data_IF_809578361200
#
_entry.id   IF_809578361200
#
_cell.length_a   1.000
_cell.length_b   1.000
_cell.length_c   1.000
_cell.angle_alpha   90.00
_cell.angle_beta   90.00
_cell.angle_gamma   90.00
#
_symmetry.space_group_name_H-M   'P 1'
#
loop_
_entity.id
_entity.type
_entity.pdbx_description
1 polymer ?
#
# COMPACT_ATOMS: atom_id res chain seq x y z
N UNK A 1 -10.54 -16.34 -3.78
CA UNK A 1 -10.03 -17.52 -4.37
C UNK A 1 -10.16 -18.14 -3.64
N UNK A 2 -9.99 -19.84 -3.85
CA UNK A 2 -9.72 -21.10 -2.98
C UNK A 2 -8.50 -21.16 -2.43
N UNK A 3 -8.68 -21.93 -1.64
CA UNK A 3 -7.40 -22.37 -1.18
C UNK A 3 -6.63 -23.46 -1.95
N UNK A 4 -7.10 -24.55 -2.78
CA UNK A 4 -6.08 -24.60 -3.60
C UNK A 4 -5.69 -23.89 -4.76
N UNK A 5 -6.08 -22.98 -5.15
CA UNK A 5 -5.85 -21.47 -6.33
C UNK A 5 -5.26 -20.95 -5.87
N UNK A 6 -5.28 -20.62 -4.13
CA UNK A 6 -4.35 -19.66 -3.34
C UNK A 6 -3.05 -20.25 -3.50
N UNK A 7 -2.56 -21.61 -3.48
CA UNK A 7 -1.21 -22.46 -3.37
C UNK A 7 -0.95 -22.38 -4.28
N UNK A 8 -1.50 -22.51 -5.59
CA UNK A 8 -1.45 -22.54 -6.88
C UNK A 8 -0.66 -21.42 -7.49
N UNK A 9 -1.38 -19.99 -6.75
CA UNK A 9 -0.99 -18.64 -6.91
C UNK A 9 0.14 -18.39 -6.33
N UNK A 10 0.40 -18.76 -5.17
CA UNK A 10 1.82 -18.75 -4.18
C UNK A 10 2.66 -19.16 -4.78
N UNK A 11 2.51 -20.63 -5.37
CA UNK A 11 3.77 -20.87 -6.13
C UNK A 11 4.42 -20.06 -7.70
N UNK A 12 3.24 -19.90 -8.14
CA UNK A 12 3.71 -19.22 -9.07
C UNK A 12 3.72 -17.87 -8.90
N UNK A 13 3.95 -17.28 -7.57
CA UNK A 13 4.32 -16.32 -7.31
C UNK A 13 5.89 -15.72 -7.03
N UNK A 14 6.01 -17.11 -6.15
CA UNK A 14 7.56 -17.13 -5.85
C UNK A 14 8.10 -17.93 -6.70
N UNK A 15 8.03 -18.35 -8.18
CA UNK A 15 8.90 -18.90 -9.05
C UNK A 15 9.64 -17.86 -9.31
N UNK A 16 10.79 -18.60 -9.77
CA UNK A 16 11.96 -17.56 -10.42
C UNK A 16 11.71 -17.36 -11.48
N UNK A 17 10.67 -17.87 -12.72
CA UNK A 17 10.14 -17.19 -13.90
C UNK A 17 8.70 -17.43 -13.35
N UNK A 18 8.15 -15.96 -13.97
CA UNK A 18 6.51 -15.86 -13.61
C UNK A 18 6.16 -14.70 -14.64
N UNK A 19 4.97 -15.45 -15.19
CA UNK A 19 4.34 -14.80 -16.36
C UNK A 19 3.17 -13.34 -15.79
N UNK A 20 3.69 -12.22 -16.54
CA UNK A 20 2.70 -11.13 -15.68
C UNK A 20 1.93 -10.08 -16.51
N UNK A 21 0.87 -10.11 -16.29
CA UNK A 21 0.36 -9.18 -17.65
C UNK A 21 -0.55 -8.27 -16.58
N UNK A 22 -0.86 -6.63 -17.69
CA UNK A 22 -1.47 -5.79 -16.77
C UNK A 22 -3.08 -5.16 -17.45
N UNK A 23 -3.75 -4.98 -17.29
CA UNK A 23 -5.05 -4.36 -18.12
C UNK A 23 -5.39 -3.03 -17.18
N UNK A 24 -6.06 -2.05 -17.91
CA UNK A 24 -6.59 -1.33 -17.43
C UNK A 24 -7.78 -0.58 -18.32
N UNK A 25 -9.34 -0.78 -17.95
CA UNK A 25 -10.39 -1.05 -18.98
C UNK A 25 -9.74 -1.86 -20.30
N UNK A 26 -10.27 -0.83 -21.57
CA UNK A 26 -9.72 -1.76 -22.86
C UNK A 26 -8.20 -2.10 -22.65
N UNK A 27 -7.47 -1.35 -21.98
CA UNK A 27 -5.96 -1.04 -22.27
C UNK A 27 -5.46 -2.42 -22.02
N UNK A 28 -4.35 -3.05 -22.28
CA UNK A 28 -3.67 -4.38 -22.18
C UNK A 28 -2.28 -3.84 -22.10
N UNK A 29 -1.43 -5.45 -22.17
CA UNK A 29 0.17 -4.93 -21.56
C UNK A 29 0.72 -3.87 -22.97
N UNK A 30 0.32 -4.85 -24.54
CA UNK A 30 0.93 -4.13 -25.38
C UNK A 30 0.61 -2.65 -25.17
N UNK A 31 -0.09 -2.03 -24.24
CA UNK A 31 -0.82 -0.50 -24.06
C UNK A 31 0.24 0.30 -23.13
N UNK A 32 0.87 -0.68 -22.48
CA UNK A 32 0.86 0.28 -21.30
C UNK A 32 2.42 -0.19 -20.75
N UNK A 33 3.00 1.17 -20.64
CA UNK A 33 4.92 1.16 -20.56
C UNK A 33 5.16 0.56 -19.29
N UNK A 34 4.53 1.51 -18.38
CA UNK A 34 4.84 0.93 -17.16
C UNK A 34 3.52 1.37 -16.17
N UNK A 35 3.63 0.53 -14.89
CA UNK A 35 2.69 1.17 -13.77
C UNK A 35 3.28 1.18 -12.58
N UNK A 36 2.96 1.88 -11.51
CA UNK A 36 3.26 1.99 -9.93
C UNK A 36 2.07 2.19 -9.06
N UNK A 37 2.34 1.79 -7.91
CA UNK A 37 1.43 2.19 -7.28
C UNK A 37 1.73 1.92 -5.71
N UNK A 38 1.58 2.97 -4.73
CA UNK A 38 2.00 3.11 -3.73
C UNK A 38 0.75 3.02 -2.52
N UNK A 39 1.04 2.36 -1.36
CA UNK A 39 -0.27 2.55 -0.86
C UNK A 39 0.37 2.39 1.06
N UNK A 40 -0.32 3.28 1.80
CA UNK A 40 0.37 3.46 3.20
C UNK A 40 -0.82 2.86 4.31
N UNK A 41 -0.58 2.44 5.40
CA UNK A 41 -0.82 2.15 6.78
C UNK A 41 -0.82 3.18 7.50
N UNK A 42 0.43 3.73 7.86
CA UNK A 42 0.66 5.15 8.60
C UNK A 42 0.93 6.36 7.49
N UNK A 43 1.01 6.94 8.46
CA UNK A 43 1.28 8.62 7.93
C UNK A 43 3.04 9.25 8.48
N UNK A 44 4.10 9.09 7.16
CA UNK A 44 5.18 9.59 8.00
C UNK A 44 6.18 8.03 7.78
N UNK A 45 7.12 7.98 8.77
CA UNK A 45 8.08 7.48 9.01
C UNK A 45 7.80 6.62 10.45
N UNK A 46 7.27 6.95 11.54
CA UNK A 46 7.03 6.62 12.93
C UNK A 46 5.70 6.11 12.98
N UNK A 47 5.68 4.59 13.35
CA UNK A 47 4.04 4.23 13.78
C UNK A 47 3.26 5.29 14.55
N UNK A 48 2.35 5.62 14.00
CA UNK A 48 1.31 5.92 14.84
C UNK A 48 -0.47 5.46 14.05
N UNK A 49 -0.96 5.77 15.25
CA UNK A 49 -2.23 5.26 14.98
C UNK A 49 -3.32 6.50 14.07
N UNK A 50 -4.20 6.43 13.78
CA UNK A 50 -4.46 7.42 12.79
C UNK A 50 -4.12 7.94 11.45
N UNK A 51 -3.67 7.00 11.49
CA UNK A 51 -3.19 7.27 9.47
C UNK A 51 -4.54 7.30 8.51
N UNK A 52 -4.51 8.41 7.97
CA UNK A 52 -5.49 8.23 6.91
C UNK A 52 -4.69 8.50 5.36
N UNK A 53 -4.17 6.97 4.80
CA UNK A 53 -3.30 7.44 3.92
C UNK A 53 -3.64 7.05 2.46
N UNK A 54 -3.52 7.63 1.84
CA UNK A 54 -3.69 7.92 0.22
C UNK A 54 -3.28 6.82 -0.76
N UNK A 55 -3.26 5.85 -1.11
CA UNK A 55 -3.26 5.76 -2.12
C UNK A 55 -3.11 5.83 -3.24
N UNK A 56 -1.98 6.21 -3.83
CA UNK A 56 -1.70 6.45 -5.60
C UNK A 56 -0.99 5.78 -6.25
N UNK A 57 -1.21 6.06 -8.12
CA UNK A 57 -0.49 5.09 -8.79
C UNK A 57 -0.12 6.18 -10.24
N UNK A 58 0.11 6.03 -10.86
CA UNK A 58 0.41 6.14 -11.96
C UNK A 58 1.30 5.19 -13.35
N UNK A 59 0.26 5.95 -14.50
CA UNK A 59 0.35 4.59 -15.58
C UNK A 59 0.47 5.65 -16.95
N UNK A 60 1.77 5.38 -17.53
CA UNK A 60 2.45 5.24 -18.93
C UNK A 60 2.12 4.42 -20.27
N UNK A 61 1.42 5.01 -20.65
CA UNK A 61 0.40 4.53 -21.93
C UNK A 61 2.02 4.97 -22.76
N UNK A 62 1.60 3.32 -24.07
CA UNK A 62 2.63 3.94 -24.99
C UNK A 62 2.23 4.56 -26.25
N UNK A 63 0.87 5.36 -26.06
CA UNK A 63 0.36 5.78 -27.31
C UNK A 63 -0.31 7.50 -27.14
N UNK A 64 -0.74 8.48 -27.41
CA UNK A 64 -0.95 9.21 -27.36
C UNK A 64 -2.66 9.15 -27.56
N UNK A 65 -3.43 9.19 -25.60
CA UNK A 65 -4.87 8.94 -25.85
C UNK A 65 -5.24 10.25 -25.09
N UNK A 66 -6.56 10.77 -25.70
CA UNK A 66 -6.68 11.68 -25.46
C UNK A 66 -8.66 11.89 -25.34
N UNK A 67 -8.62 10.94 -24.87
CA UNK A 67 -10.18 10.09 -24.49
C UNK A 67 -9.99 10.11 -22.48
N UNK A 68 -9.64 10.64 -22.17
CA UNK A 68 -9.38 10.50 -20.61
C UNK A 68 -9.50 11.87 -20.03
N UNK A 69 -10.65 12.06 -18.88
CA UNK A 69 -10.48 13.65 -18.75
C UNK A 69 -10.08 12.97 -16.92
N UNK A 70 -9.64 14.33 -16.16
CA UNK A 70 -9.80 14.26 -14.53
C UNK A 70 -10.95 13.49 -13.81
N UNK A 71 -10.96 13.02 -12.93
CA UNK A 71 -11.75 12.22 -12.21
C UNK A 71 -12.51 11.13 -12.73
N UNK A 72 -12.01 10.49 -14.17
CA UNK A 72 -12.41 9.42 -14.69
C UNK A 72 -11.84 8.01 -13.44
N UNK A 73 -12.72 7.26 -13.49
CA UNK A 73 -12.15 6.46 -12.44
C UNK A 73 -11.97 5.19 -12.95
N UNK A 74 -10.83 4.66 -12.40
CA UNK A 74 -9.85 3.23 -13.41
C UNK A 74 -9.99 2.80 -12.52
N UNK A 75 -9.70 1.29 -12.60
CA UNK A 75 -9.56 -0.25 -11.67
C UNK A 75 -8.74 -1.34 -12.74
N UNK A 76 -7.40 -1.04 -12.30
CA UNK A 76 -6.33 -1.49 -12.01
C UNK A 76 -5.97 -2.80 -12.30
N UNK A 77 -5.85 -3.92 -12.78
CA UNK A 77 -5.59 -5.05 -12.33
C UNK A 77 -4.11 -5.90 -13.29
N UNK A 78 -3.16 -6.39 -12.26
CA UNK A 78 -1.80 -7.12 -12.82
C UNK A 78 -2.58 -8.84 -12.77
N UNK A 79 -2.30 -9.42 -13.55
CA UNK A 79 -2.64 -11.14 -13.91
C UNK A 79 -0.96 -11.30 -13.90
N UNK A 80 -1.71 -12.71 -12.96
CA UNK A 80 -0.41 -13.79 -12.74
C UNK A 80 -0.59 -15.07 -13.70
N UNK A 81 0.39 -15.26 -14.49
CA UNK A 81 -0.51 -17.13 -15.24
C UNK A 81 -0.14 -18.05 -14.19
N UNK A 82 -0.98 -18.88 -13.73
CA UNK A 82 -1.10 -19.58 -13.10
C UNK A 82 -1.47 -21.16 -13.80
N UNK A 83 -0.68 -21.79 -14.27
CA UNK A 83 -0.65 -22.79 -15.26
C UNK A 83 -1.36 -22.21 -16.87
N UNK A 84 -2.47 -22.31 -17.23
CA UNK A 84 -2.77 -21.72 -18.69
C UNK A 84 -3.91 -20.84 -18.49
N UNK A 85 -4.03 -20.40 -17.02
CA UNK A 85 -5.04 -19.24 -16.85
C UNK A 85 -4.38 -17.89 -16.41
N UNK A 86 -4.61 -16.86 -16.27
CA UNK A 86 -4.23 -15.11 -15.59
C UNK A 86 -5.31 -15.23 -14.66
N UNK A 87 -4.52 -15.32 -13.47
CA UNK A 87 -5.22 -15.14 -11.94
C UNK A 87 -5.27 -13.02 -12.10
N UNK A 88 -6.28 -12.92 -12.11
CA UNK A 88 -6.05 -11.03 -12.04
C UNK A 88 -6.42 -10.54 -10.72
N UNK A 89 -5.14 -9.96 -9.90
CA UNK A 89 -5.50 -9.11 -8.96
C UNK A 89 -6.12 -7.00 -9.35
N UNK A 90 -7.32 -7.40 -8.19
CA UNK A 90 -7.40 -5.48 -8.54
C UNK A 90 -5.90 -4.62 -7.40
N UNK A 91 -5.79 -3.69 -8.32
CA UNK A 91 -4.37 -2.90 -7.37
C UNK A 91 -5.16 -2.01 -7.18
N UNK A 92 -6.35 -1.64 -6.81
CA UNK A 92 -7.23 -0.50 -6.43
C UNK A 92 -8.44 0.54 -7.09
N UNK A 93 -9.30 1.23 -6.73
CA UNK A 93 -9.63 2.36 -7.25
C UNK A 93 -9.38 3.46 -7.75
N UNK A 94 -9.36 4.25 -8.68
CA UNK A 94 -8.13 5.20 -8.76
C UNK A 94 -9.64 6.06 -9.41
N UNK A 95 -9.10 7.23 -9.20
CA UNK A 95 -9.36 8.53 -9.99
C UNK A 95 -8.16 9.36 -10.52
N UNK A 96 -8.32 9.82 -11.51
CA UNK A 96 -7.64 10.36 -12.34
C UNK A 96 -7.63 11.94 -11.90
N UNK A 97 -6.40 12.22 -11.61
CA UNK A 97 -5.40 13.52 -10.80
C UNK A 97 -4.89 14.07 -11.87
N UNK A 98 -4.18 14.24 -12.76
CA UNK A 98 -3.77 14.82 -13.52
C UNK A 98 -3.11 14.00 -15.16
N UNK A 99 -3.22 14.27 -16.29
CA UNK A 99 -2.70 13.76 -17.15
C UNK A 99 -1.36 14.36 -18.04
N UNK A 100 -0.97 14.06 -18.49
CA UNK A 100 0.58 14.49 -18.89
C UNK A 100 0.99 13.69 -20.67
N UNK A 101 0.88 14.17 -21.66
CA UNK A 101 1.04 14.24 -22.77
C UNK A 101 2.23 14.50 -23.21
N UNK A 102 2.80 13.45 -23.47
CA UNK A 102 4.45 13.64 -24.01
C UNK A 102 4.30 13.28 -25.84
N UNK A 103 4.67 14.52 -26.50
CA UNK A 103 4.31 14.42 -27.60
C UNK A 103 5.45 13.53 -28.36
N UNK A 104 6.74 14.34 -27.89
CA UNK A 104 7.92 13.79 -28.23
C UNK A 104 8.33 11.79 -27.73
N UNK A 105 7.80 11.61 -27.23
CA UNK A 105 8.10 10.41 -26.76
C UNK A 105 6.77 9.38 -26.78
N UNK A 106 5.41 9.78 -27.61
CA UNK A 106 4.39 9.44 -27.89
C UNK A 106 3.84 8.27 -26.70
N UNK A 107 3.77 9.37 -25.46
CA UNK A 107 3.22 8.89 -23.94
C UNK A 107 1.70 9.34 -23.58
N UNK A 108 1.49 8.86 -23.03
CA UNK A 108 0.31 9.35 -22.00
C UNK A 108 0.69 8.98 -20.47
N UNK A 109 0.44 9.76 -19.54
CA UNK A 109 1.12 9.57 -18.18
C UNK A 109 -0.20 9.82 -17.18
N UNK A 110 -0.58 8.96 -17.06
CA UNK A 110 -1.98 9.51 -15.91
C UNK A 110 -1.56 9.26 -14.18
N UNK A 111 -1.91 10.52 -13.59
CA UNK A 111 -1.52 10.47 -11.43
C UNK A 111 -3.02 10.30 -11.41
N UNK A 112 -2.55 9.11 -10.39
CA UNK A 112 -3.54 8.87 -10.12
C UNK A 112 -3.96 8.58 -7.87
N UNK A 113 -5.11 8.92 -7.67
CA UNK A 113 -5.63 9.02 -6.48
C UNK A 113 -6.59 8.17 -5.74
N UNK A 114 -6.69 7.62 -4.63
CA UNK A 114 -7.93 6.88 -4.27
C UNK A 114 -8.77 8.27 -3.56
N UNK A 115 -9.58 6.67 -3.17
CA UNK A 115 -11.12 7.60 -2.91
C UNK A 115 -10.48 8.48 -1.19
N UNK A 116 -9.24 8.45 -1.12
CA UNK A 116 -9.02 9.47 0.20
C UNK A 116 -9.43 10.87 -0.08
N UNK A 117 -9.01 11.35 -0.90
CA UNK A 117 -9.45 12.70 -2.09
C UNK A 117 -11.07 13.44 -1.73
N UNK A 118 -11.84 12.09 -1.46
CA UNK A 118 -13.32 12.75 -0.96
C UNK A 118 -13.49 13.12 0.65
N UNK A 119 -12.60 13.12 1.09
CA UNK A 119 -12.13 13.59 2.73
C UNK A 119 -11.69 14.72 2.77
N UNK A 120 -10.90 15.21 1.58
CA UNK A 120 -10.76 16.79 1.28
C UNK A 120 -11.46 18.15 1.39
N UNK A 121 -12.62 17.80 1.89
CA UNK A 121 -13.90 18.78 2.44
C UNK A 121 -13.91 19.28 3.98
N UNK A 122 -14.57 20.33 4.07
CA UNK A 122 -14.39 20.68 5.25
C UNK A 122 -15.55 20.04 5.88
N UNK A 123 -15.46 19.84 6.87
CA UNK A 123 -16.14 18.87 8.06
C UNK A 123 -17.38 19.80 8.23
N UNK A 124 -18.50 18.99 7.77
CA UNK A 124 -20.19 19.36 8.13
C UNK A 124 -20.79 18.46 9.12
N UNK A 125 -22.08 18.95 10.26
CA UNK A 125 -22.42 17.32 11.20
C UNK A 125 -23.79 17.92 11.03
N UNK A 126 -24.78 16.84 11.06
CA UNK A 126 -26.11 16.88 11.36
C UNK A 126 -26.31 16.38 12.83
N UNK A 127 -25.23 15.66 13.01
CA UNK A 127 -24.81 15.57 14.79
C UNK A 127 -25.58 15.68 15.84
N UNK A 128 -26.05 15.21 16.86
CA UNK A 128 -25.97 16.19 18.62
C UNK A 128 -25.00 15.75 18.60
N UNK A 129 -24.13 16.61 19.73
CA UNK A 129 -23.15 16.08 20.47
C UNK A 129 -23.66 16.10 22.26
N UNK A 130 -23.21 15.62 22.72
CA UNK A 130 -22.07 14.12 22.67
C UNK A 130 -22.60 13.58 21.75
N UNK A 131 -21.68 13.15 20.43
CA UNK A 131 -21.89 11.81 19.96
C UNK A 131 -20.79 10.67 20.07
N UNK A 132 -21.08 9.74 19.63
CA UNK A 132 -20.47 8.28 19.84
C UNK A 132 -18.95 8.29 18.59
N UNK A 133 -18.19 7.79 18.51
CA UNK A 133 -17.27 7.84 17.51
C UNK A 133 -17.78 7.00 16.18
N UNK A 134 -18.50 5.79 16.42
CA UNK A 134 -18.85 5.68 15.52
C UNK A 134 -20.10 6.22 15.01
N UNK A 135 -21.15 7.05 15.31
CA UNK A 135 -22.01 7.95 14.84
C UNK A 135 -21.14 8.89 13.74
N UNK A 136 -19.83 9.62 14.01
CA UNK A 136 -19.17 10.67 13.51
C UNK A 136 -18.44 9.32 12.28
N UNK A 137 -18.24 8.28 12.22
CA UNK A 137 -17.78 7.87 10.89
C UNK A 137 -18.79 7.09 10.21
N UNK A 138 -19.51 6.86 10.82
CA UNK A 138 -21.11 6.99 9.94
C UNK A 138 -21.24 7.79 8.82
N UNK A 139 -21.62 9.04 9.98
CA UNK A 139 -21.45 10.29 8.97
C UNK A 139 -20.72 10.95 8.23
N UNK A 140 -19.35 10.40 8.09
CA UNK A 140 -18.58 11.05 7.25
C UNK A 140 -18.49 9.96 6.41
N UNK A 141 -18.99 8.48 6.16
CA UNK A 141 -18.62 8.06 5.13
C UNK A 141 -19.97 8.38 4.14
N UNK A 142 -21.25 8.48 4.74
CA UNK A 142 -22.42 9.02 4.05
C UNK A 142 -22.43 10.19 3.27
N UNK A 143 -21.55 11.28 3.82
CA UNK A 143 -21.37 12.75 3.27
C UNK A 143 -20.35 12.45 2.31
N UNK A 144 -19.82 11.58 2.36
CA UNK A 144 -18.56 11.59 1.44
C UNK A 144 -19.04 10.47 0.17
N UNK A 145 -19.88 9.86 0.56
CA UNK A 145 -20.34 8.72 -0.43
C UNK A 145 -18.85 7.42 -0.38
N UNK A 146 -18.44 7.43 0.82
CA UNK A 146 -17.44 6.55 0.63
C UNK A 146 -18.07 5.14 1.19
N UNK A 147 -17.62 4.24 0.90
CA UNK A 147 -18.22 2.56 1.32
C UNK A 147 -17.22 1.71 2.22
N UNK A 148 -17.60 1.33 3.79
CA UNK A 148 -16.94 1.11 4.51
C UNK A 148 -16.47 -0.78 3.94
N UNK A 149 -15.45 -1.19 4.31
CA UNK A 149 -15.56 -2.59 3.96
C UNK A 149 -15.91 -3.60 5.00
N UNK A 150 -16.03 -2.99 5.90
CA UNK A 150 -16.56 -3.79 6.98
C UNK A 150 -16.98 -3.03 8.11
N UNK A 151 -18.02 -4.11 8.75
CA UNK A 151 -19.10 -3.16 9.94
C UNK A 151 -18.39 -3.39 10.82
N UNK A 152 -17.79 -2.13 11.52
CA UNK A 152 -16.30 -1.89 12.77
C UNK A 152 -17.70 -1.80 13.98
N UNK A 153 -18.71 -2.10 14.01
CA UNK A 153 -19.85 -1.18 15.12
C UNK A 153 -19.88 -1.31 16.65
N UNK A 154 -18.77 -3.11 16.39
CA UNK A 154 -18.93 -4.17 17.50
C UNK A 154 -17.48 -4.07 18.19
N UNK A 155 -16.68 -2.67 18.05
CA UNK A 155 -15.77 -2.67 18.83
C UNK A 155 -15.83 -1.84 19.76
N UNK A 156 -15.69 -1.69 21.11
CA UNK A 156 -16.47 -1.24 22.19
C UNK A 156 -15.60 0.41 22.19
N UNK A 157 -14.41 0.05 21.64
CA UNK A 157 -13.38 1.96 21.38
C UNK A 157 -14.44 2.54 20.41
N UNK A 158 -15.49 2.06 19.39
CA UNK A 158 -16.19 2.46 18.65
C UNK A 158 -17.43 3.53 19.43
N UNK A 159 -17.99 3.05 20.74
CA UNK A 159 -18.58 3.78 21.73
C UNK A 159 -18.42 4.98 22.23
N UNK A 160 -16.57 5.40 22.40
CA UNK A 160 -15.96 6.40 23.01
C UNK A 160 -17.28 7.88 22.52
N UNK A 161 -17.39 8.74 23.63
CA UNK A 161 -18.69 9.86 23.30
C UNK A 161 -17.36 11.01 23.06
N UNK A 162 -17.63 11.39 22.20
CA UNK A 162 -17.58 13.50 21.46
C UNK A 162 -18.08 14.50 21.86
N UNK A 163 -17.52 15.05 22.99
CA UNK A 163 -18.39 16.01 23.72
C UNK A 163 -18.86 17.25 22.77
N UNK A 164 -17.91 17.61 21.66
CA UNK A 164 -18.50 18.78 21.37
C UNK A 164 -17.01 18.69 20.05
N UNK A 165 -17.06 19.67 18.17
CA UNK A 165 -16.55 19.81 17.87
C UNK A 165 -15.99 21.01 18.34
N UNK A 166 -14.55 21.42 18.25
CA UNK A 166 -13.93 22.74 18.46
C UNK A 166 -14.73 23.96 17.67
N UNK A 167 -14.66 24.84 18.45
CA UNK A 167 -15.11 26.16 17.46
C UNK A 167 -14.28 26.86 17.06
N UNK A 168 -14.17 27.10 16.09
CA UNK A 168 -13.25 28.24 14.94
C UNK A 168 -12.19 26.84 14.85
N UNK A 169 -11.84 25.96 14.94
CA UNK A 169 -11.02 25.24 13.93
C UNK A 169 -12.05 24.89 12.56
N UNK A 170 -11.39 25.03 11.62
CA UNK A 170 -12.04 24.30 10.70
C UNK A 170 -11.19 23.33 10.18
N UNK A 171 -12.19 22.07 10.56
CA UNK A 171 -11.66 20.48 10.13
C UNK A 171 -11.93 20.03 8.92
N UNK A 172 -11.61 19.49 7.91
CA UNK A 172 -11.94 18.43 7.25
C UNK A 172 -12.54 17.15 7.66
N UNK A 173 -13.23 16.60 6.99
CA UNK A 173 -13.71 15.13 7.21
C UNK A 173 -12.45 14.48 7.47
N UNK A 174 -11.51 14.75 6.62
CA UNK A 174 -9.97 13.73 6.61
C UNK A 174 -9.47 13.86 8.13
N UNK A 175 -9.38 14.82 8.80
CA UNK A 175 -8.63 15.23 10.18
C UNK A 175 -9.80 14.85 11.00
N UNK A 176 -11.16 14.97 11.05
CA UNK A 176 -12.00 14.36 11.71
C UNK A 176 -11.48 12.72 11.81
N UNK A 177 -11.79 12.39 10.57
CA UNK A 177 -11.78 10.52 10.64
C UNK A 177 -10.00 10.05 11.01
N UNK A 178 -9.30 10.95 10.85
CA UNK A 178 -8.32 10.53 11.61
C UNK A 178 -8.03 10.28 13.01
N UNK A 179 -8.51 12.14 13.77
CA UNK A 179 -9.16 11.70 14.89
C UNK A 179 -9.76 10.66 15.65
N UNK A 180 -10.78 10.47 15.21
CA UNK A 180 -11.36 9.22 15.25
C UNK A 180 -10.68 8.06 15.35
N UNK A 181 -10.58 7.46 14.68
CA UNK A 181 -9.37 6.48 14.09
C UNK A 181 -8.41 6.37 14.82
N UNK A 182 -7.58 7.53 15.50
CA UNK A 182 -6.25 8.23 16.21
C UNK A 182 -7.33 7.12 17.77
N UNK A 183 -8.25 7.73 17.97
CA UNK A 183 -8.97 7.62 19.63
C UNK A 183 -9.04 5.74 19.48
N UNK A 184 -9.32 5.10 18.60
CA UNK A 184 -9.46 3.80 19.05
C UNK A 184 -8.68 2.94 18.55
N UNK A 185 -7.43 3.24 18.18
CA UNK A 185 -6.08 2.63 17.62
C UNK A 185 -5.53 1.99 16.28
N UNK A 186 -6.48 2.85 15.43
CA UNK A 186 -6.11 2.18 14.30
C UNK A 186 -5.98 2.92 13.12
N UNK A 187 -5.94 2.86 11.94
CA UNK A 187 -5.61 2.99 10.87
C UNK A 187 -6.59 3.23 9.78
N UNK A 188 -6.71 4.03 8.91
CA UNK A 188 -7.53 3.95 8.03
C UNK A 188 -7.02 4.54 6.06
N UNK A 189 -7.15 3.31 5.62
CA UNK A 189 -7.08 3.18 4.04
C UNK A 189 -7.70 2.78 2.68
N UNK A 190 -8.27 2.61 1.93
CA UNK A 190 -8.44 2.34 0.82
C UNK A 190 -8.25 0.75 0.76
N UNK A 191 -8.52 -0.20 0.54
CA UNK A 191 -8.62 -1.55 0.01
C UNK A 191 -8.34 -1.65 -1.55
N UNK A 192 -7.73 -2.63 -1.91
CA UNK A 192 -8.05 -3.16 -3.70
C UNK A 192 -9.09 -2.87 -4.10
N UNK A 193 -10.53 -3.38 -3.47
CA UNK A 193 -11.57 -2.84 -4.18
C UNK A 193 -12.29 -1.29 -4.04
N UNK A 194 -11.52 -0.78 -3.49
CA UNK A 194 -11.91 0.98 -3.70
C UNK A 194 -12.66 1.17 -2.32
N UNK A 195 -13.25 -0.06 -1.07
CA UNK A 195 -13.74 0.22 -0.22
C UNK A 195 -13.02 0.96 1.15
N UNK A 196 -13.11 1.51 2.14
CA UNK A 196 -12.42 2.25 2.96
C UNK A 196 -12.34 1.25 4.14
N UNK A 197 -11.39 0.67 4.80
CA UNK A 197 -10.86 0.29 5.55
C UNK A 197 -10.70 0.61 6.77
N UNK A 198 -11.14 0.43 8.16
CA UNK A 198 -10.49 0.94 9.45
C UNK A 198 -10.36 -0.13 10.23
N UNK A 199 -9.40 -0.43 10.47
CA UNK A 199 -8.37 -2.02 11.65
C UNK A 199 -7.38 -1.61 11.44
N UNK A 200 -6.89 -2.49 12.59
CA UNK A 200 -5.76 -3.11 12.97
C UNK A 200 -5.26 -3.95 11.78
N UNK A 201 -3.79 -4.36 12.46
CA UNK A 201 -3.09 -5.34 11.94
C UNK A 201 -3.42 -6.61 11.76
N UNK A 202 -3.76 -7.17 10.35
CA UNK A 202 -3.72 -8.44 10.49
C UNK A 202 -3.14 -9.48 9.44
N UNK A 203 -2.94 -10.59 9.88
CA UNK A 203 -2.28 -11.69 9.61
C UNK A 203 -2.48 -11.87 7.65
N UNK A 204 -1.33 -12.02 7.52
CA UNK A 204 -1.15 -12.46 5.51
C UNK A 204 -1.01 -13.66 5.43
N UNK A 205 -0.54 -14.47 6.34
CA UNK A 205 0.10 -15.96 6.10
C UNK A 205 0.74 -16.11 4.55
N UNK A 206 2.00 -15.27 4.71
CA UNK A 206 3.08 -14.96 3.52
C UNK A 206 3.98 -14.93 4.05
N UNK A 207 5.03 -15.79 3.55
CA UNK A 207 6.50 -15.88 4.03
C UNK A 207 7.59 -15.39 2.78
N UNK A 208 8.20 -14.72 2.94
CA UNK A 208 9.07 -14.13 1.79
C UNK A 208 10.35 -14.42 1.93
N UNK A 209 11.27 -15.51 1.42
CA UNK A 209 12.40 -16.06 1.54
C UNK A 209 13.19 -15.40 0.85
N UNK A 210 14.56 -15.95 1.17
CA UNK A 210 15.44 -14.65 0.45
C UNK A 210 15.75 -14.93 -1.17
N UNK A 211 15.08 -15.86 -1.60
CA UNK A 211 15.53 -16.31 -2.87
C UNK A 211 14.52 -15.56 -3.74
N UNK A 212 13.48 -14.72 -3.11
CA UNK A 212 12.61 -13.15 -3.76
C UNK A 212 13.04 -12.26 -3.50
N UNK A 213 14.50 -11.82 -2.64
CA UNK A 213 14.87 -10.74 -2.50
C UNK A 213 15.90 -10.16 -3.82
N UNK A 214 16.03 -8.76 -4.38
CA UNK A 214 16.81 -8.84 -4.71
C UNK A 214 18.18 -8.49 -4.32
N UNK A 215 19.61 -8.19 -4.82
CA UNK A 215 20.67 -7.91 -4.21
C UNK A 215 20.51 -6.29 -2.89
N UNK A 216 20.88 -6.85 -1.52
CA UNK A 216 20.81 -6.08 -0.32
C UNK A 216 19.53 -5.43 -0.08
N UNK A 217 18.71 -6.67 -1.26
CA UNK A 217 17.26 -5.78 -1.23
C UNK A 217 16.05 -5.52 0.65
N UNK A 218 17.48 -6.43 1.69
CA UNK A 218 16.11 -6.04 2.64
C UNK A 218 17.54 -5.63 3.47
N UNK A 219 17.06 -4.45 4.34
CA UNK A 219 17.69 -3.67 5.66
C UNK A 219 17.12 -4.51 6.19
N UNK A 220 17.49 -4.00 8.13
CA UNK A 220 17.06 -4.76 9.23
C UNK A 220 17.38 -3.75 10.32
N UNK A 221 16.59 -3.24 10.96
CA UNK A 221 17.17 -2.73 12.22
C UNK A 221 17.74 -4.26 13.27
N UNK A 222 18.53 -3.62 14.06
CA UNK A 222 18.81 -4.89 15.35
C UNK A 222 17.93 -4.13 16.58
N UNK A 223 17.22 -2.73 16.45
CA UNK A 223 16.58 -2.83 17.68
C UNK A 223 14.87 -2.78 17.89
N UNK A 224 14.18 -3.56 18.15
CA UNK A 224 12.86 -3.46 18.08
C UNK A 224 11.86 -2.46 18.36
N UNK A 225 11.38 -2.29 17.39
CA UNK A 225 10.08 -1.06 17.86
C UNK A 225 9.28 -1.42 18.80
N UNK A 226 9.39 -0.44 20.18
CA UNK A 226 8.22 -0.81 21.34
C UNK A 226 8.20 0.49 22.10
N UNK A 227 7.04 1.18 22.08
CA UNK A 227 6.46 2.54 22.49
C UNK A 227 7.03 2.45 24.19
N UNK A 228 7.65 3.25 24.88
CA UNK A 228 7.80 3.57 26.63
C UNK A 228 6.66 4.16 26.83
N UNK A 229 5.60 5.30 26.56
CA UNK A 229 4.78 6.07 26.43
C UNK A 229 3.84 7.07 25.41
N UNK A 230 2.99 7.62 25.70
CA UNK A 230 2.28 8.14 24.55
C UNK A 230 1.98 9.72 25.91
N UNK A 231 2.26 10.75 24.79
CA UNK A 231 2.50 12.13 24.74
C UNK A 231 0.89 12.32 24.16
N UNK A 232 -0.39 13.43 24.44
CA UNK A 232 -1.58 13.83 23.38
C UNK A 232 -1.40 15.31 23.72
N UNK A 233 -1.53 16.39 23.05
CA UNK A 233 -1.89 17.57 23.02
C UNK A 233 -3.47 17.47 22.91
N UNK A 234 -4.47 18.07 23.86
CA UNK A 234 -5.63 18.40 23.22
C UNK A 234 -5.65 19.94 23.02
N UNK A 235 -6.95 20.62 23.31
CA UNK A 235 -6.99 22.15 23.46
C UNK A 235 -6.56 22.89 23.90
N UNK A 236 -6.49 22.64 25.34
CA UNK A 236 -5.64 23.07 26.63
C UNK A 236 -4.94 22.58 27.70
N UNK A 237 -4.78 21.08 27.44
CA UNK A 237 -3.96 19.77 28.01
C UNK A 237 -3.14 19.00 27.12
N UNK A 238 -1.87 18.86 27.97
CA UNK A 238 -1.45 17.66 27.55
C UNK A 238 -1.50 16.64 28.66
N UNK A 239 -1.83 15.44 27.31
CA UNK A 239 -2.34 14.27 28.58
C UNK A 239 -1.12 13.35 28.53
N UNK A 240 -0.70 12.87 29.50
CA UNK A 240 0.42 11.42 29.24
C UNK A 240 0.20 10.08 30.04
N UNK A 241 0.69 9.11 29.00
CA UNK A 241 0.60 7.63 30.15
C UNK A 241 2.07 6.71 29.80
N UNK A 242 2.13 6.38 30.58
CA UNK A 242 3.41 5.77 30.26
C UNK A 242 4.92 6.12 31.08
N UNK A 243 5.69 5.99 30.10
CA UNK A 243 7.49 6.83 30.44
C UNK A 243 7.45 7.68 29.34
N UNK A 244 7.64 9.18 29.73
CA UNK A 244 8.22 10.32 28.72
C UNK A 244 10.01 10.06 28.61
N UNK A 245 10.33 9.57 29.03
CA UNK A 245 11.68 8.71 28.55
C UNK A 245 11.96 7.97 27.43
N UNK A 246 12.79 7.93 26.63
CA UNK A 246 12.90 6.58 25.62
C UNK A 246 11.94 6.62 24.00
N UNK A 247 11.47 6.01 23.48
CA UNK A 247 10.36 6.00 22.55
C UNK A 247 9.11 6.63 22.81
N UNK A 248 8.73 7.73 22.87
CA UNK A 248 6.98 8.29 23.20
C UNK A 248 6.49 8.48 22.13
N UNK A 249 5.76 8.35 21.73
CA UNK A 249 4.52 9.08 20.80
C UNK A 249 3.91 10.21 20.72
N UNK A 250 3.97 10.74 20.30
CA UNK A 250 3.21 12.70 20.26
C UNK A 250 2.02 12.37 19.46
N UNK A 251 1.13 12.78 20.35
CA UNK A 251 -0.28 12.77 19.61
C UNK A 251 -0.63 14.67 19.59
N UNK A 252 -1.40 14.81 18.68
CA UNK A 252 -2.13 15.97 18.59
C UNK A 252 -3.88 15.47 18.53
N UNK A 253 -4.59 15.63 19.41
CA UNK A 253 -5.98 15.28 19.24
C UNK A 253 -6.53 16.19 20.28
N UNK A 254 -7.63 16.99 19.90
CA UNK A 254 -8.49 17.42 21.11
C UNK A 254 -9.42 16.48 21.57
N UNK A 255 -9.67 15.49 20.80
CA UNK A 255 -10.84 14.43 21.62
C UNK A 255 -10.70 13.50 22.15
N UNK A 256 -9.13 13.28 22.65
CA UNK A 256 -8.95 12.47 23.25
C UNK A 256 -8.94 12.51 24.94
N UNK A 257 -9.65 11.55 25.48
CA UNK A 257 -9.62 11.86 26.91
C UNK A 257 -8.74 10.98 27.78
N UNK A 258 -8.31 11.61 28.76
CA UNK A 258 -7.41 10.71 29.83
C UNK A 258 -7.74 9.17 29.75
N UNK A 259 -8.67 8.51 29.89
CA UNK A 259 -9.26 6.99 29.48
C UNK A 259 -9.13 6.42 28.26
N UNK A 260 -9.59 7.26 27.23
CA UNK A 260 -9.51 6.44 26.23
C UNK A 260 -7.52 6.55 25.73
N UNK A 261 -6.86 7.40 26.19
CA UNK A 261 -4.99 7.74 25.87
C UNK A 261 -4.86 6.34 26.90
N UNK A 262 -5.15 6.07 27.78
CA UNK A 262 -4.80 5.09 28.38
C UNK A 262 -5.18 3.57 27.97
N UNK A 263 -5.98 3.65 27.23
CA UNK A 263 -6.69 2.01 26.54
C UNK A 263 -5.96 1.85 25.20
N UNK A 264 -5.45 3.05 24.66
CA UNK A 264 -4.37 3.12 23.60
C UNK A 264 -3.47 2.84 23.69
N UNK A 265 -2.55 3.48 24.58
CA UNK A 265 -1.40 2.34 25.13
C UNK A 265 -1.25 1.10 25.33
N UNK A 266 -2.30 1.01 26.31
CA UNK A 266 -2.54 -0.63 26.53
C UNK A 266 -2.18 -1.07 25.37
N UNK A 267 -2.89 -1.18 24.22
CA UNK A 267 -3.00 -1.66 23.00
C UNK A 267 -1.75 -1.54 22.34
N UNK A 268 -1.48 -0.38 22.15
CA UNK A 268 -0.24 -0.04 21.67
C UNK A 268 1.32 -0.54 21.80
N UNK A 269 1.59 -0.48 23.28
CA UNK A 269 2.29 -1.26 24.14
C UNK A 269 2.61 -2.94 23.78
N UNK A 270 1.99 -3.55 23.09
CA UNK A 270 2.63 -4.95 22.80
C UNK A 270 2.63 -4.68 21.64
N UNK A 271 2.59 -3.56 20.74
CA UNK A 271 3.41 -3.84 19.37
C UNK A 271 4.40 -3.40 19.33
N UNK A 272 5.60 -4.45 18.47
CA UNK A 272 6.58 -4.92 18.79
C UNK A 272 7.03 -5.64 17.24
N UNK A 273 8.29 -5.10 16.85
CA UNK A 273 8.83 -5.14 15.21
C UNK A 273 10.24 -4.56 14.91
N UNK A 274 10.89 -5.70 14.20
CA UNK A 274 12.18 -4.80 13.73
C UNK A 274 11.80 -3.79 12.95
N UNK A 275 12.00 -2.51 12.45
CA UNK A 275 11.66 -1.89 11.35
C UNK A 275 13.08 -2.07 10.07
N UNK A 276 12.66 -2.43 9.21
CA UNK A 276 12.80 -2.70 8.06
C UNK A 276 12.79 -2.36 6.59
N UNK A 277 13.61 -2.63 5.56
CA UNK A 277 12.75 -2.29 4.73
C UNK A 277 13.03 -3.31 3.54
N UNK A 278 12.40 -3.83 2.46
CA UNK A 278 12.59 -4.87 1.86
C UNK A 278 11.93 -4.84 0.56
N UNK A 279 13.09 -4.29 -0.65
CA UNK A 279 12.85 -4.78 -2.37
C UNK A 279 12.92 -6.42 -2.52
N UNK A 280 11.94 -6.33 -3.49
CA UNK A 280 11.87 -8.25 -3.69
C UNK A 280 11.30 -8.11 -4.82
N UNK A 281 11.33 -9.30 -5.55
CA UNK A 281 9.94 -9.66 -6.63
C UNK A 281 8.29 -9.52 -6.45
N UNK A 282 8.06 -8.54 -5.12
CA UNK A 282 6.41 -8.28 -5.17
C UNK A 282 5.58 -9.83 -4.82
N UNK A 283 4.47 -9.71 -4.37
CA UNK A 283 3.53 -10.62 -4.29
C UNK A 283 2.20 -9.79 -3.94
N UNK A 284 1.33 -9.86 -5.32
CA UNK A 284 0.21 -9.20 -5.23
C UNK A 284 -1.01 -8.80 -4.72
N UNK A 285 -0.82 -10.08 -3.40
CA UNK A 285 -1.83 -10.55 -2.59
C UNK A 285 -1.59 -9.92 -1.12
N UNK A 286 -0.14 -9.80 -0.66
CA UNK A 286 0.10 -9.15 0.56
C UNK A 286 -0.61 -7.29 0.26
N UNK A 287 -0.58 -7.24 1.13
CA UNK A 287 -1.41 -5.64 1.25
C UNK A 287 -0.78 -5.08 2.52
N UNK A 288 -0.74 -3.72 2.51
CA UNK A 288 -0.47 -2.93 3.48
C UNK A 288 -1.61 -3.00 4.69
N UNK A 289 -0.77 -3.23 6.21
CA UNK A 289 -1.70 -3.53 7.26
C UNK A 289 -1.63 -4.80 7.92
N UNK A 290 -0.81 -5.62 6.94
CA UNK A 290 -0.78 -6.88 7.49
C UNK A 290 1.03 -6.84 7.90
N UNK A 291 0.82 -8.33 8.65
CA UNK A 291 2.07 -9.02 9.28
C UNK A 291 2.17 -10.23 8.36
N UNK A 292 3.89 -9.84 7.73
CA UNK A 292 4.49 -10.78 6.90
C UNK A 292 5.34 -11.39 7.97
N UNK A 293 5.74 -12.89 6.93
CA UNK A 293 7.12 -13.69 7.63
C UNK A 293 8.13 -13.67 6.71
N UNK A 294 9.13 -12.88 7.71
CA UNK A 294 10.60 -12.71 6.08
C UNK A 294 11.48 -13.83 6.80
N UNK A 295 12.32 -14.57 6.16
CA UNK A 295 13.39 -15.39 6.33
C UNK A 295 14.67 -14.71 5.65
N UNK A 296 15.43 -15.13 5.98
CA UNK A 296 16.93 -14.87 5.57
C UNK A 296 17.67 -15.99 4.72
N UNK A 297 18.87 -15.48 4.13
CA UNK A 297 19.16 -16.48 3.83
C UNK A 297 20.17 -17.93 4.96
N UNK A 298 20.18 -17.31 5.80
CA UNK A 298 20.69 -18.03 6.90
C UNK A 298 19.61 -18.93 7.90
N UNK A 299 18.14 -18.78 7.54
CA UNK A 299 17.23 -19.48 7.26
C UNK A 299 16.38 -18.76 8.99
N UNK A 300 16.82 -17.58 9.70
CA UNK A 300 16.31 -17.15 10.44
C UNK A 300 15.08 -16.23 10.17
N UNK A 301 14.08 -16.37 10.85
CA UNK A 301 13.18 -15.78 10.41
C UNK A 301 12.20 -14.84 11.36
N UNK A 302 12.01 -13.55 11.25
CA UNK A 302 10.94 -12.73 11.63
C UNK A 302 9.76 -12.30 11.43
N UNK A 303 8.47 -11.98 12.18
CA UNK A 303 7.73 -11.44 11.63
C UNK A 303 7.77 -9.21 11.71
N UNK A 304 7.41 -8.71 10.65
CA UNK A 304 7.02 -7.19 10.40
C UNK A 304 5.80 -6.89 10.09
N UNK A 305 5.06 -6.11 10.89
CA UNK A 305 3.65 -5.78 9.57
C UNK A 305 4.04 -5.21 8.31
N UNK A 306 3.99 -4.61 7.38
CA UNK A 306 3.43 -4.15 5.97
C UNK A 306 2.70 -2.47 6.60
N UNK A 307 3.66 -1.59 6.52
CA UNK A 307 3.44 -0.06 7.09
C UNK A 307 3.20 0.64 5.23
N UNK A 308 4.12 0.44 4.59
CA UNK A 308 4.34 1.29 3.20
C UNK A 308 4.42 -0.02 2.30
N UNK A 309 4.13 -0.12 0.98
CA UNK A 309 4.03 -0.74 0.36
C UNK A 309 4.12 0.00 -1.31
N UNK A 310 5.04 -0.38 -1.79
CA UNK A 310 4.49 -0.41 -4.05
C UNK A 310 4.79 -1.05 -4.61
N UNK A 311 4.13 -0.95 -5.50
CA UNK A 311 4.28 -1.50 -6.77
C UNK A 311 4.70 -1.00 -8.01
N UNK A 312 5.98 -1.80 -9.01
CA UNK A 312 5.88 -1.30 -10.56
C UNK A 312 5.89 -2.43 -10.75
N UNK A 313 5.35 -2.28 -12.09
CA UNK A 313 4.95 -2.95 -12.63
C UNK A 313 5.70 -2.57 -14.61
N UNK A 314 6.65 -2.95 -14.76
CA UNK A 314 7.46 -2.33 -16.11
C UNK A 314 7.93 -4.00 -16.45
N UNK A 315 7.05 -4.93 -17.46
CA UNK A 315 7.10 -5.94 -18.07
C UNK A 315 7.53 -7.18 -17.10
N UNK A 316 7.87 -6.96 -15.97
CA UNK A 316 7.67 -7.43 -14.50
C UNK A 316 7.20 -6.66 -13.71
N UNK A 317 7.19 -7.79 -12.65
CA UNK A 317 6.77 -7.17 -10.92
C UNK A 317 7.81 -6.81 -10.02
N UNK A 318 8.07 -5.98 -9.30
CA UNK A 318 8.97 -5.24 -8.68
C UNK A 318 8.22 -5.09 -7.39
N UNK A 319 8.45 -5.38 -5.86
CA UNK A 319 7.46 -4.70 -4.61
C UNK A 319 8.86 -4.57 -3.88
N UNK A 320 8.08 -2.95 -3.43
CA UNK A 320 8.57 -3.04 -1.63
C UNK A 320 7.97 -2.85 -0.69
N UNK A 321 8.37 -3.32 0.34
CA UNK A 321 7.71 -2.99 1.64
C UNK A 321 8.45 -2.70 2.65
N UNK A 322 7.93 -2.26 3.92
CA UNK A 322 8.80 -1.30 5.25
C UNK A 322 7.74 -0.99 6.21
N UNK A 323 8.71 -1.02 7.15
CA UNK A 323 8.31 -0.43 8.46
C UNK A 323 9.24 0.37 9.19
N UNK A 324 9.83 1.79 8.51
CA UNK A 324 10.79 1.98 8.89
C UNK A 324 10.95 2.14 10.68
N UNK A 325 10.28 2.93 11.07
CA UNK A 325 10.31 3.48 12.82
C UNK A 325 11.43 3.13 13.56
N UNK A 326 12.76 3.67 12.98
CA UNK A 326 13.71 3.01 13.57
C UNK A 326 14.42 4.45 14.84
N UNK A 327 14.97 3.87 16.18
CA UNK A 327 15.46 5.13 16.53
C UNK A 327 16.67 5.90 15.84
N UNK A 328 17.02 7.24 16.46
CA UNK A 328 17.98 7.69 15.21
C UNK A 328 19.61 7.38 15.71
N UNK A 329 19.63 6.40 16.53
CA UNK A 329 21.03 5.88 17.13
C UNK A 329 21.09 4.51 16.63
N UNK A 330 20.32 4.02 15.68
CA UNK A 330 19.50 2.39 15.52
C UNK A 330 20.55 2.67 14.41
N UNK A 331 21.31 0.42 14.54
CA UNK A 331 22.29 0.23 13.26
C UNK A 331 21.42 -0.29 12.67
N UNK A 332 21.38 -0.23 10.77
CA UNK A 332 20.80 -1.49 10.20
C UNK A 332 21.67 -1.84 9.32
N UNK A 333 21.15 -3.07 9.24
CA UNK A 333 21.73 -4.39 8.89
C UNK A 333 21.09 -4.68 7.20
N UNK A 334 21.93 -4.82 6.31
CA UNK A 334 21.68 -5.18 4.46
C UNK A 334 21.80 -6.50 4.97
N UNK A 335 20.77 -7.40 4.17
CA UNK A 335 20.81 -8.56 3.98
C UNK A 335 20.64 -8.93 2.79
N UNK A 336 21.48 -10.15 2.14
CA UNK A 336 21.44 -10.50 0.83
C UNK A 336 20.67 -11.26 -0.02
N UNK A 337 19.69 -10.92 -1.04
CA UNK A 337 19.15 -11.88 -1.47
C UNK A 337 19.96 -12.75 -2.80
N UNK A 338 19.08 -13.88 -3.29
CA UNK A 338 19.16 -14.23 -4.24
C UNK A 338 19.02 -14.05 -5.87
N UNK A 339 17.79 -12.96 -5.85
CA UNK A 339 17.69 -12.24 -7.00
C UNK A 339 18.80 -11.49 -7.50
N UNK A 340 19.89 -11.90 -7.98
CA UNK A 340 20.67 -10.83 -7.91
C UNK A 340 21.42 -10.37 -9.54
N UNK A 341 21.98 -9.05 -9.78
CA UNK A 341 22.87 -9.19 -10.98
C UNK A 341 23.99 -8.29 -10.36
N UNK A 342 24.58 -8.70 -11.68
CA UNK A 342 26.40 -7.88 -11.32
C UNK A 342 26.23 -6.93 -11.13
N UNK A 343 26.83 -6.06 -10.10
CA UNK A 343 26.71 -4.44 -10.11
C UNK A 343 27.80 -4.38 -10.17
N UNK A 344 28.15 -3.03 -10.69
CA UNK A 344 29.49 -2.43 -10.69
C UNK A 344 30.08 -1.93 -9.33
N UNK A 345 30.67 -2.45 -8.32
CA UNK A 345 31.38 -1.63 -7.12
C UNK A 345 31.54 -0.53 -7.61
N UNK A 346 30.48 0.57 -7.43
CA UNK A 346 30.58 2.30 -6.70
C UNK A 346 30.95 2.39 -5.04
N UNK A 347 31.93 3.60 -5.17
CA UNK A 347 31.73 3.87 -4.31
C UNK A 347 30.73 4.64 -3.49
N UNK A 348 30.59 4.08 -2.10
CA UNK A 348 29.87 4.99 -1.32
C UNK A 348 28.42 4.00 -0.83
N UNK A 349 27.97 4.22 0.31
CA UNK A 349 26.59 3.69 0.53
C UNK A 349 25.19 3.54 -0.46
N UNK A 350 25.10 5.13 -0.34
CA UNK A 350 23.99 5.08 -1.32
C UNK A 350 24.41 5.05 -2.52
N UNK A 351 25.50 5.47 -3.12
CA UNK A 351 25.75 5.26 -4.70
C UNK A 351 25.76 3.66 -4.92
N UNK A 352 26.06 2.56 -4.28
CA UNK A 352 25.49 1.15 -4.02
C UNK A 352 23.89 0.78 -4.15
N UNK A 353 23.44 1.86 -3.46
CA UNK A 353 21.65 0.93 -3.39
C UNK A 353 21.49 1.91 -4.88
N UNK A 354 21.45 3.04 -5.00
CA UNK A 354 21.12 3.63 -6.64
C UNK A 354 21.44 2.73 -7.87
N UNK A 355 22.89 2.05 -7.64
CA UNK A 355 23.10 1.50 -8.60
C UNK A 355 22.55 -0.20 -8.57
N UNK A 356 21.86 -0.98 -7.26
CA UNK A 356 20.90 -1.72 -7.40
C UNK A 356 20.01 -1.17 -7.65
N UNK A 357 19.37 -0.47 -7.94
CA UNK A 357 17.99 0.10 -8.23
C UNK A 357 17.86 -0.15 -9.38
N UNK A 358 18.88 1.28 -10.23
CA UNK A 358 18.92 0.82 -11.59
C UNK A 358 19.34 -0.36 -12.74
N UNK A 359 20.03 -1.45 -12.00
CA UNK A 359 20.42 -2.81 -12.50
C UNK A 359 18.73 -2.85 -12.55
N UNK A 360 17.92 -2.93 -11.24
CA UNK A 360 17.18 -3.64 -11.27
C UNK A 360 16.02 -3.07 -12.35
N UNK A 361 15.78 -1.73 -12.32
CA UNK A 361 14.77 -1.08 -13.18
C UNK A 361 15.29 -1.52 -14.74
N UNK A 362 16.84 -1.81 -15.14
CA UNK A 362 17.18 -1.72 -16.38
C UNK A 362 16.55 -3.45 -16.94
N UNK A 363 17.05 -4.52 -15.87
CA UNK A 363 16.46 -5.90 -15.78
C UNK A 363 14.52 -5.87 -16.46
N UNK A 364 14.33 -5.17 -15.50
CA UNK A 364 12.84 -5.07 -15.74
C UNK A 364 12.46 -4.44 -16.98
N UNK A 365 13.16 -3.09 -17.46
CA UNK A 365 12.62 -2.42 -18.62
C UNK A 365 12.98 -3.90 -19.88
N UNK A 366 14.35 -4.69 -19.94
CA UNK A 366 14.37 -5.99 -20.77
C UNK A 366 13.05 -6.78 -20.84
N UNK A 367 12.42 -7.14 -19.52
CA UNK A 367 11.94 -8.40 -19.13
C UNK A 367 10.32 -7.93 -19.60
N UNK A 368 10.12 -6.48 -19.51
CA UNK A 368 9.16 -5.55 -20.08
C UNK A 368 8.96 -6.30 -21.62
N UNK A 369 9.83 -5.33 -22.41
CA UNK A 369 9.95 -5.60 -23.73
C UNK A 369 9.73 -6.93 -24.41
N UNK A 370 10.50 -8.11 -23.33
CA UNK A 370 10.05 -9.41 -24.01
C UNK A 370 8.55 -9.88 -23.74
N UNK A 371 8.13 -9.46 -22.95
CA UNK A 371 6.70 -9.95 -22.56
C UNK A 371 5.61 -9.27 -23.31
N UNK A 372 6.05 -7.75 -23.60
CA UNK A 372 5.38 -6.84 -24.47
C UNK A 372 5.01 -7.80 -25.63
N UNK A 373 6.49 -8.30 -26.64
CA UNK A 373 6.54 -9.11 -27.72
C UNK A 373 5.93 -10.24 -27.70
N UNK A 374 5.98 -10.95 -26.82
CA UNK A 374 5.74 -12.48 -26.80
C UNK A 374 4.17 -12.30 -26.47
N UNK A 375 3.42 -11.23 -25.72
CA UNK A 375 1.90 -10.98 -25.51
C UNK A 375 1.07 -10.88 -26.72
N UNK A 376 2.02 -10.22 -27.76
CA UNK A 376 1.80 -8.82 -28.99
C UNK A 376 1.74 -10.64 -30.16
N UNK A 377 2.87 -10.98 -29.86
CA UNK A 377 2.80 -12.27 -30.88
C UNK A 377 1.64 -13.50 -30.10
N UNK A 378 1.02 -13.76 -29.32
CA UNK A 378 0.11 -14.80 -28.68
C UNK A 378 -1.42 -14.25 -29.26
N UNK A 379 -1.26 -12.21 -28.90
CA UNK A 379 -2.69 -11.69 -29.80
C UNK A 379 -2.46 -11.87 -31.29
N UNK A 380 -1.79 -11.63 -31.77
CA UNK A 380 -1.70 -12.14 -33.15
C UNK A 380 -2.08 -12.99 -33.98
N UNK A 381 -1.29 -14.01 -33.44
CA UNK A 381 -1.61 -15.68 -33.40
C UNK A 381 -3.70 -16.00 -32.98
N UNK A 382 -3.62 -15.56 -32.38
CA UNK A 382 -5.59 -15.56 -32.04
C UNK A 382 -6.18 -15.03 -32.57
N UNK A 383 -6.13 -13.63 -33.05
CA UNK A 383 -6.70 -12.45 -34.38
C UNK A 383 -6.69 -13.77 -35.51
N UNK A 384 -5.40 -14.03 -35.87
CA UNK A 384 -5.42 -15.42 -37.59
C UNK A 384 -6.09 -16.46 -37.17
N UNK A 385 -6.25 -17.06 -35.95
CA UNK A 385 -7.46 -18.34 -36.02
C UNK A 385 -9.01 -17.86 -35.48
N UNK A 386 -8.90 -16.55 -35.11
CA UNK A 386 -10.41 -16.30 -35.30
C UNK A 386 -10.70 -15.80 -36.75
N UNK A 387 -9.91 -15.54 -37.47
CA UNK A 387 -9.97 -14.95 -38.71
C UNK A 387 -10.29 -16.42 -39.91
N UNK A 388 -9.44 -17.57 -39.66
CA UNK A 388 -9.21 -18.25 -40.10
C UNK A 388 -11.03 -19.56 -39.46
N UNK A 389 -11.02 -19.70 -38.46
CA UNK A 389 -12.49 -19.80 -37.96
C UNK A 389 -13.97 -18.86 -38.67
N UNK A 390 -13.32 -17.97 -38.86
CA UNK A 390 -14.83 -17.09 -39.35
C UNK A 390 -14.63 -17.67 -41.11
N UNK A 391 -13.75 -17.85 -41.89
CA UNK A 391 -13.55 -18.45 -42.97
C UNK A 391 -14.39 -19.46 -43.26
N UNK A 392 -13.74 -20.50 -42.58
CA UNK A 392 -14.34 -22.11 -42.45
C UNK A 392 -16.05 -22.74 -42.25
N UNK A 393 -16.34 -21.68 -41.48
CA UNK A 393 -17.66 -21.06 -41.22
C UNK A 393 -18.83 -20.14 -42.08
N UNK A 394 -18.12 -19.47 -43.12
CA UNK A 394 -18.69 -19.10 -44.44
C UNK A 394 -18.41 -19.55 -45.28
#
# INVERSE_FOLDING_TARGET
>A
MDALTRRQFDRAMFAKERTLAIRVGEYASRDIKEASFEYGYIKGDTYKPGGTCAGSGKITFTSIITTFNKLDTLHPEIGLLVGDTYQWVKMGEYFINDIEIDRNRNTTTLELMDGMFKLNREYVTDLHFPAEVREVIQEICLKTGIELANDYFGISAMRYHIEQVPEGKKLSFRDMLSAMTQMIGMSCFFNREGKMEIRDLTESNITINADSYFLHGLTKSEIEYQIAGITCKTDKKSLTVGMTTGRSLELDNVFITQSALNDLYYKLKNLTYYPYNLNYQGHLLLEVGQWVTIQTNKKETFKVPVLSQSFIFKGGLRGRISADSKAGNDTQYSYEGTITKQIKQQDGFEAKIQAQIEAADKDFDQKVDKIKKDFNDQVELAKARAEEVKRELS
#
